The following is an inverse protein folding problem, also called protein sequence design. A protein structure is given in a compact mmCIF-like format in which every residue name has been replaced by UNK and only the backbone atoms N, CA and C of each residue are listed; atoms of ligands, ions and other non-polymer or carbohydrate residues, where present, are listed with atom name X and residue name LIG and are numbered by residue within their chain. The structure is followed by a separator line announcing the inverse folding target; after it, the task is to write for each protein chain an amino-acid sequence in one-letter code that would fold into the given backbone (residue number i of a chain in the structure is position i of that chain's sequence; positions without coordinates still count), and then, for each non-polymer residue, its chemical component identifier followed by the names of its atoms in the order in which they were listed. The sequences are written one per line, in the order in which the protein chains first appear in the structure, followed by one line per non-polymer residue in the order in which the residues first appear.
data_IF_206707363691
#
_entry.id   IF_206707363691
#
_cell.length_a   1.000
_cell.length_b   1.000
_cell.length_c   1.000
_cell.angle_alpha   90.00
_cell.angle_beta   90.00
_cell.angle_gamma   90.00
#
_symmetry.space_group_name_H-M   'P 1'
#
loop_
_entity.id
_entity.type
_entity.pdbx_description
1 polymer ?
#
# COMPACT_ATOMS: atom_id res chain seq x y z
N UNK A 1 26.76 -20.82 -4.94
CA UNK A 1 26.98 -20.70 -3.69
C UNK A 1 27.16 -21.96 -3.34
N UNK A 2 27.84 -23.08 -3.58
CA UNK A 2 28.12 -24.58 -3.42
C UNK A 2 28.34 -24.99 -1.76
N UNK A 3 27.51 -25.40 -0.96
CA UNK A 3 27.37 -25.91 0.13
C UNK A 3 27.75 -26.79 0.50
N UNK A 4 29.24 -26.66 1.02
CA UNK A 4 30.07 -27.82 1.14
C UNK A 4 29.80 -28.86 2.56
N UNK A 5 29.09 -30.20 2.48
CA UNK A 5 28.78 -31.51 3.24
C UNK A 5 30.20 -31.50 3.57
N UNK A 6 30.38 -31.90 4.92
CA UNK A 6 31.82 -32.45 5.18
C UNK A 6 31.54 -34.56 5.43
N UNK A 7 32.40 -34.44 4.86
CA UNK A 7 31.68 -36.47 5.17
C UNK A 7 32.47 -36.81 6.40
N UNK A 8 31.27 -37.29 7.30
CA UNK A 8 31.83 -37.25 8.40
C UNK A 8 31.98 -39.07 8.49
N UNK A 9 32.93 -39.41 8.42
CA UNK A 9 33.57 -40.94 8.34
C UNK A 9 33.53 -41.10 10.09
N UNK A 10 32.60 -41.86 10.33
CA UNK A 10 32.26 -42.42 11.17
C UNK A 10 33.18 -44.23 11.35
N UNK A 11 34.35 -43.48 12.22
CA UNK A 11 35.13 -44.72 12.46
C UNK A 11 34.15 -45.91 14.10
N UNK A 12 34.06 -46.80 12.95
CA UNK A 12 33.56 -48.10 13.96
C UNK A 12 34.91 -48.67 14.59
N UNK A 13 34.99 -48.41 15.74
CA UNK A 13 35.86 -48.81 16.68
C UNK A 13 35.52 -50.09 16.96
N UNK A 14 36.36 -51.47 16.87
CA UNK A 14 36.02 -52.91 16.88
C UNK A 14 35.79 -52.84 19.00
N UNK A 15 34.80 -52.37 19.21
CA UNK A 15 34.70 -53.46 20.25
C UNK A 15 34.62 -54.94 20.86
N UNK A 16 35.37 -55.16 20.27
CA UNK A 16 35.42 -56.89 19.85
C UNK A 16 36.19 -57.24 21.07
N UNK A 17 35.49 -57.69 22.43
CA UNK A 17 36.69 -58.82 22.86
C UNK A 17 36.06 -58.60 24.67
N UNK A 18 34.92 -58.19 25.15
CA UNK A 18 34.99 -59.16 26.51
C UNK A 18 33.33 -59.63 26.63
N UNK A 19 32.48 -60.51 25.72
CA UNK A 19 31.63 -60.79 25.90
C UNK A 19 31.64 -61.87 26.43
N UNK A 20 31.91 -62.97 27.47
CA UNK A 20 32.24 -64.61 27.02
C UNK A 20 30.78 -65.05 26.11
N UNK A 21 31.55 -66.18 25.95
CA UNK A 21 31.12 -67.30 24.93
C UNK A 21 29.78 -68.29 25.62
N UNK A 22 28.45 -67.03 25.71
CA UNK A 22 27.54 -68.37 25.80
C UNK A 22 25.84 -67.22 25.60
N UNK A 23 25.82 -66.08 24.43
CA UNK A 23 24.60 -66.30 24.17
C UNK A 23 24.58 -66.81 23.06
N UNK A 24 23.05 -67.73 23.36
CA UNK A 24 22.58 -68.73 21.95
C UNK A 24 22.39 -67.23 20.85
N UNK A 25 22.50 -67.96 19.54
CA UNK A 25 22.38 -67.40 18.24
C UNK A 25 21.03 -66.52 18.07
N UNK A 26 20.24 -67.28 18.61
CA UNK A 26 18.39 -66.58 18.95
C UNK A 26 18.78 -65.15 19.74
N UNK A 27 19.65 -64.94 20.95
CA UNK A 27 19.79 -64.15 21.70
C UNK A 27 19.88 -62.76 20.84
N UNK A 28 21.14 -63.32 20.26
CA UNK A 28 22.14 -62.36 19.69
C UNK A 28 21.29 -61.61 18.34
N UNK A 29 20.68 -62.38 17.27
CA UNK A 29 20.06 -61.54 16.40
C UNK A 29 19.02 -61.09 16.70
N UNK A 30 18.01 -61.40 17.80
CA UNK A 30 16.50 -60.79 18.95
C UNK A 30 17.30 -59.14 18.87
N UNK A 31 18.67 -59.37 19.92
CA UNK A 31 19.14 -58.05 19.94
C UNK A 31 19.30 -57.09 19.27
N UNK A 32 19.75 -57.55 17.79
CA UNK A 32 20.53 -56.73 16.60
C UNK A 32 19.07 -56.66 15.73
N UNK A 33 18.01 -56.77 16.15
CA UNK A 33 16.58 -56.56 15.50
C UNK A 33 15.89 -55.75 16.23
N UNK A 34 16.15 -55.65 17.52
CA UNK A 34 15.78 -54.75 18.69
C UNK A 34 17.18 -53.32 18.21
N UNK A 35 18.06 -53.17 18.02
CA UNK A 35 18.82 -52.33 17.56
C UNK A 35 18.29 -51.97 16.54
N UNK A 36 17.64 -52.31 15.49
CA UNK A 36 17.55 -51.90 14.35
C UNK A 36 16.26 -51.15 14.40
N UNK A 37 14.94 -51.39 14.69
CA UNK A 37 14.08 -51.17 15.00
C UNK A 37 14.00 -49.80 15.48
N UNK A 38 15.13 -49.38 16.51
CA UNK A 38 15.06 -48.04 17.10
C UNK A 38 15.79 -47.36 16.67
N UNK A 39 16.68 -48.01 15.63
CA UNK A 39 17.62 -46.87 14.76
C UNK A 39 16.34 -46.43 13.54
N UNK A 40 15.43 -46.99 13.56
CA UNK A 40 14.17 -46.77 12.77
C UNK A 40 13.29 -45.92 13.14
N UNK A 41 13.12 -45.60 14.04
CA UNK A 41 12.44 -44.86 14.78
C UNK A 41 13.19 -43.94 15.16
N UNK A 42 14.05 -43.65 15.32
CA UNK A 42 14.74 -42.27 15.40
C UNK A 42 15.08 -41.55 14.34
N UNK A 43 14.41 -41.68 12.82
CA UNK A 43 14.69 -41.04 11.85
C UNK A 43 13.21 -40.66 11.88
N UNK A 44 12.21 -41.03 11.72
CA UNK A 44 10.85 -40.76 12.08
C UNK A 44 10.30 -39.34 12.94
N UNK A 45 11.52 -38.41 13.16
CA UNK A 45 11.16 -37.38 13.35
C UNK A 45 10.15 -36.59 12.26
N UNK A 46 9.28 -36.10 12.41
CA UNK A 46 8.73 -35.24 11.46
C UNK A 46 9.37 -34.11 11.22
N UNK A 47 10.01 -33.62 10.61
CA UNK A 47 10.48 -32.20 10.23
C UNK A 47 9.11 -31.22 9.99
N UNK A 48 8.61 -30.69 11.33
CA UNK A 48 7.64 -29.95 11.72
C UNK A 48 7.81 -29.15 10.07
N UNK A 49 7.61 -29.23 9.15
CA UNK A 49 6.93 -28.30 8.06
C UNK A 49 6.61 -26.92 8.71
N UNK A 50 7.71 -26.01 8.91
CA UNK A 50 7.74 -24.45 8.87
C UNK A 50 6.72 -24.45 8.18
N UNK A 51 5.54 -23.85 8.47
CA UNK A 51 4.80 -23.39 7.26
C UNK A 51 5.68 -21.70 7.37
N UNK A 52 5.96 -21.19 6.34
CA UNK A 52 6.79 -20.17 6.00
C UNK A 52 5.29 -19.10 6.42
N UNK A 53 6.30 -18.08 7.63
CA UNK A 53 5.04 -16.95 8.24
C UNK A 53 4.78 -16.17 6.85
N UNK A 54 3.28 -15.92 6.61
CA UNK A 54 3.00 -15.07 5.77
C UNK A 54 3.91 -13.69 5.52
N UNK A 55 4.45 -13.25 5.06
CA UNK A 55 5.01 -11.78 5.01
C UNK A 55 4.02 -10.73 4.01
N UNK A 56 3.84 -9.55 4.48
CA UNK A 56 2.89 -9.14 3.92
C UNK A 56 3.77 -7.91 3.02
N UNK A 57 2.63 -7.56 2.09
CA UNK A 57 3.32 -6.87 0.76
C UNK A 57 1.89 -5.57 0.18
N UNK A 58 2.11 -4.98 0.18
CA UNK A 58 1.17 -3.92 -0.62
C UNK A 58 1.80 -3.21 -1.37
N UNK A 59 1.45 -2.84 -2.61
CA UNK A 59 1.79 -1.75 -3.44
C UNK A 59 0.23 -0.62 -3.64
N UNK A 60 0.25 0.71 -3.75
CA UNK A 60 -0.34 2.09 -4.00
C UNK A 60 -0.20 2.47 -5.26
N UNK A 61 -0.83 3.45 -6.38
CA UNK A 61 -0.77 3.79 -7.13
C UNK A 61 -1.83 4.64 -7.50
N UNK A 62 -1.66 5.98 -7.64
CA UNK A 62 -2.69 6.65 -7.92
C UNK A 62 -2.95 7.40 -9.06
N UNK A 63 -3.75 7.81 -9.68
CA UNK A 63 -4.09 8.33 -11.10
C UNK A 63 -5.55 9.36 -11.15
N UNK A 64 -5.43 10.94 -11.66
CA UNK A 64 -4.22 11.60 -12.36
C UNK A 64 -3.27 11.99 -10.48
N UNK A 65 -2.09 11.99 -11.67
CA UNK A 65 -0.82 12.33 -10.16
C UNK A 65 -1.08 14.39 -10.27
N UNK A 66 -1.63 14.77 -11.17
CA UNK A 66 -1.80 16.08 -11.14
C UNK A 66 -3.51 16.14 -10.80
N UNK A 67 -3.88 17.35 -10.10
CA UNK A 67 -5.45 17.16 -9.74
C UNK A 67 -5.64 18.61 -9.43
N UNK A 68 -6.89 19.09 -10.33
CA UNK A 68 -6.57 20.52 -10.08
C UNK A 68 -8.13 20.52 -9.37
N UNK A 69 -8.55 21.40 -8.41
CA UNK A 69 -9.35 22.10 -8.12
C UNK A 69 -9.86 23.72 -7.89
N UNK A 70 -10.58 24.18 -8.64
CA UNK A 70 -11.28 25.24 -9.23
C UNK A 70 -11.79 26.01 -8.25
N UNK A 71 -11.45 27.18 -7.71
CA UNK A 71 -11.63 28.07 -6.15
C UNK A 71 -12.43 28.87 -7.58
N UNK A 72 -13.54 29.10 -7.85
CA UNK A 72 -14.02 30.02 -8.40
C UNK A 72 -15.71 30.16 -7.65
N UNK A 73 -16.60 30.89 -8.03
CA UNK A 73 -18.02 30.86 -7.45
C UNK A 73 -18.95 30.21 -8.57
N UNK A 74 -19.49 28.85 -7.65
CA UNK A 74 -20.33 28.27 -9.13
C UNK A 74 -19.64 26.55 -8.81
N UNK A 75 -18.55 26.59 -8.41
CA UNK A 75 -17.62 25.33 -8.56
C UNK A 75 -17.84 24.45 -7.23
N UNK A 76 -17.57 23.03 -7.25
CA UNK A 76 -17.65 22.44 -6.20
C UNK A 76 -16.42 22.51 -5.30
N UNK A 77 -15.26 23.40 -5.82
CA UNK A 77 -13.98 23.57 -4.88
C UNK A 77 -13.54 21.82 -4.54
N UNK A 78 -13.86 21.34 -5.48
CA UNK A 78 -13.36 19.78 -4.95
C UNK A 78 -12.42 19.07 -6.38
N UNK A 79 -11.24 18.43 -5.58
CA UNK A 79 -10.68 17.32 -7.08
C UNK A 79 -10.94 15.75 -6.53
N UNK A 80 -10.30 15.04 -7.71
CA UNK A 80 -10.54 13.84 -7.33
C UNK A 80 -9.54 12.95 -7.95
N UNK A 81 -8.93 11.91 -7.33
CA UNK A 81 -8.15 10.73 -8.06
C UNK A 81 -8.87 9.21 -7.07
N UNK A 82 -7.88 8.49 -8.54
CA UNK A 82 -8.06 7.12 -8.28
C UNK A 82 -6.83 6.30 -7.70
N UNK A 83 -7.00 5.25 -6.71
CA UNK A 83 -5.88 4.83 -6.23
C UNK A 83 -6.31 3.06 -6.53
N UNK A 84 -5.30 2.54 -6.61
CA UNK A 84 -5.50 1.35 -6.54
C UNK A 84 -4.36 0.21 -5.66
N UNK A 85 -5.09 -0.14 -4.95
CA UNK A 85 -4.22 -0.58 -3.56
C UNK A 85 -4.15 -2.70 -4.61
N UNK A 86 -2.50 -2.93 -4.40
CA UNK A 86 -2.51 -4.48 -4.82
C UNK A 86 -1.74 -4.97 -4.36
N UNK A 87 -2.19 -6.37 -3.90
CA UNK A 87 -1.85 -7.46 -3.25
C UNK A 87 -1.00 -8.54 -3.91
N UNK A 88 0.48 -8.29 -3.79
CA UNK A 88 1.16 -9.67 -5.10
C UNK A 88 1.04 -10.68 -3.76
N UNK A 89 0.74 -10.95 -2.80
CA UNK A 89 0.83 -12.12 -1.91
C UNK A 89 -0.47 -13.59 -2.30
N UNK A 90 -0.05 -14.41 -1.25
CA UNK A 90 -1.36 -15.20 -1.68
C UNK A 90 -2.27 -15.28 -0.46
N UNK A 91 -2.36 -14.48 -0.22
CA UNK A 91 -3.15 -14.43 1.39
C UNK A 91 -3.86 -12.83 1.04
N UNK A 92 -5.24 -13.06 1.41
CA UNK A 92 -6.25 -12.02 1.99
C UNK A 92 -5.21 -10.91 2.95
N UNK A 93 -5.57 -9.43 3.13
CA UNK A 93 -4.49 -8.75 3.34
C UNK A 93 -5.54 -7.96 3.77
N UNK A 94 -5.97 -6.94 4.90
CA UNK A 94 -6.82 -6.15 5.49
C UNK A 94 -5.43 -4.72 5.59
N UNK A 95 -5.87 -3.73 4.64
CA UNK A 95 -5.01 -2.21 4.75
C UNK A 95 -5.64 -1.37 4.92
N UNK A 96 -5.13 -0.44 6.15
CA UNK A 96 -5.75 0.73 6.39
C UNK A 96 -5.33 2.18 5.48
N UNK A 97 -5.62 2.86 4.46
CA UNK A 97 -5.73 4.25 3.91
C UNK A 97 -5.49 5.24 5.02
N UNK A 98 -4.58 6.21 5.06
CA UNK A 98 -4.20 7.59 5.16
C UNK A 98 -3.62 8.18 4.32
N UNK A 99 -4.59 9.03 4.63
CA UNK A 99 -4.37 10.56 3.25
C UNK A 99 -4.24 11.89 4.23
N UNK A 100 -2.73 12.49 3.24
CA UNK A 100 -2.62 14.04 3.80
C UNK A 100 -2.69 14.63 2.89
N UNK A 101 -3.09 15.97 3.15
CA UNK A 101 -3.03 17.12 2.30
C UNK A 101 -2.86 18.40 1.90
N UNK A 102 -1.86 18.32 2.97
CA UNK A 102 -1.75 19.57 3.40
C UNK A 102 -2.30 20.99 3.34
N UNK A 103 -3.22 20.99 4.47
CA UNK A 103 -4.31 21.89 4.72
C UNK A 103 -5.01 21.34 4.15
N UNK A 104 -5.89 20.44 3.13
CA UNK A 104 -6.84 20.59 2.70
C UNK A 104 -7.12 19.65 3.34
N UNK A 105 -9.20 19.58 3.18
CA UNK A 105 -9.89 18.85 3.36
C UNK A 105 -10.00 17.59 2.64
N UNK A 106 -9.76 15.96 3.28
CA UNK A 106 -9.96 15.32 2.36
C UNK A 106 -10.51 13.82 2.62
N UNK A 107 -11.52 12.83 2.14
CA UNK A 107 -12.11 12.20 2.23
C UNK A 107 -11.30 10.61 1.36
N UNK A 108 -11.53 9.85 2.24
CA UNK A 108 -11.40 8.55 1.48
C UNK A 108 -11.53 7.16 2.47
N UNK A 109 -11.55 6.29 2.06
CA UNK A 109 -11.52 4.97 2.82
C UNK A 109 -11.09 5.05 3.93
N UNK A 110 -11.28 4.20 5.14
CA UNK A 110 -10.05 3.99 6.39
C UNK A 110 -9.44 2.82 5.99
N UNK A 111 -10.39 1.55 6.16
CA UNK A 111 -10.08 0.01 5.93
C UNK A 111 -10.54 -0.79 4.56
N UNK A 112 -10.00 -1.49 3.93
CA UNK A 112 -10.36 -2.52 3.29
C UNK A 112 -9.30 -3.65 2.91
N UNK A 113 -10.31 -4.88 2.37
CA UNK A 113 -9.67 -5.85 2.32
C UNK A 113 -9.30 -5.84 0.87
N UNK A 114 -7.93 -6.62 0.84
CA UNK A 114 -7.53 -6.73 -0.80
C UNK A 114 -6.98 -8.08 -0.84
N UNK A 115 -8.18 -9.35 -1.75
CA UNK A 115 -7.66 -10.69 -1.73
C UNK A 115 -6.65 -11.01 -2.13
N UNK A 116 -6.52 -12.01 -2.20
CA UNK A 116 -4.57 -12.91 -2.43
C UNK A 116 -4.59 -12.31 -3.91
N UNK A 117 -3.57 -11.96 -4.21
CA UNK A 117 -3.34 -11.78 -5.87
C UNK A 117 -3.88 -10.56 -6.44
N UNK A 118 -4.67 -9.44 -5.49
CA UNK A 118 -5.66 -8.92 -6.47
C UNK A 118 -5.78 -7.23 -5.90
N UNK A 119 -6.28 -6.94 -6.84
CA UNK A 119 -6.15 -5.56 -6.74
C UNK A 119 -8.09 -4.36 -6.37
N UNK A 120 -7.72 -3.34 -5.53
CA UNK A 120 -8.97 -2.88 -5.53
C UNK A 120 -8.86 -1.03 -5.73
N UNK A 121 -9.81 -0.66 -6.31
CA UNK A 121 -9.82 0.55 -6.74
C UNK A 121 -10.14 1.77 -5.50
N UNK A 122 -10.26 2.75 -5.42
CA UNK A 122 -10.93 3.65 -4.61
C UNK A 122 -10.56 4.91 -4.91
N UNK A 123 -11.44 5.81 -4.23
CA UNK A 123 -11.48 7.60 -4.76
C UNK A 123 -11.12 8.29 -3.45
N UNK A 124 -10.06 8.63 -3.45
CA UNK A 124 -9.95 10.09 -2.58
C UNK A 124 -10.42 11.36 -3.39
N UNK A 125 -10.91 12.23 -2.47
CA UNK A 125 -11.28 13.45 -2.59
C UNK A 125 -10.52 14.27 -2.01
N UNK A 126 -10.66 15.82 -2.30
CA UNK A 126 -9.57 16.85 -1.99
C UNK A 126 -10.66 18.19 -2.33
N UNK A 127 -10.31 18.70 -0.97
CA UNK A 127 -11.73 19.53 -0.93
C UNK A 127 -10.80 21.34 -0.46
N UNK A 128 -10.72 22.33 -1.43
CA UNK A 128 -10.09 23.24 -0.97
C UNK A 128 -11.45 24.13 0.14
N UNK A 129 -11.32 25.49 0.30
CA UNK A 129 -12.03 26.15 0.88
C UNK A 129 -12.48 27.98 -0.17
N UNK A 130 -13.18 28.62 0.33
CA UNK A 130 -13.74 29.13 -0.84
C UNK A 130 -12.45 30.21 -1.41
N UNK A 131 -11.99 30.79 -0.49
CA UNK A 131 -11.11 31.41 -0.86
C UNK A 131 -9.67 31.97 -0.33
N UNK A 132 -9.30 30.02 -0.61
CA UNK A 132 -8.13 29.77 -1.15
C UNK A 132 -6.96 30.14 -2.29
N UNK A 133 -6.13 30.49 -1.98
CA UNK A 133 -5.06 31.10 -2.60
C UNK A 133 -4.61 29.91 -3.57
N UNK A 134 -4.19 30.56 -5.06
CA UNK A 134 -3.84 29.90 -6.18
C UNK A 134 -2.38 29.06 -5.16
N UNK A 135 -2.23 27.83 -5.56
CA UNK A 135 -1.07 27.19 -5.11
C UNK A 135 -0.92 25.74 -5.06
N UNK A 136 0.06 25.26 -5.37
CA UNK A 136 0.23 23.32 -5.26
C UNK A 136 0.24 22.93 -3.94
N UNK A 137 -0.25 21.91 -3.68
CA UNK A 137 -0.14 21.20 -2.35
C UNK A 137 -0.02 19.84 -2.73
N UNK A 138 1.08 18.85 -1.59
CA UNK A 138 0.77 17.68 -1.79
C UNK A 138 -0.07 16.99 -1.07
N UNK A 139 -0.51 16.27 -1.89
CA UNK A 139 -1.31 14.65 -1.57
C UNK A 139 -0.14 13.81 -1.42
N UNK A 140 -0.63 12.96 -0.43
CA UNK A 140 0.14 11.96 0.28
C UNK A 140 -0.70 10.79 0.63
N UNK A 141 -1.10 9.89 0.21
CA UNK A 141 -1.31 8.49 0.43
C UNK A 141 -1.02 7.46 0.77
N UNK A 142 -1.22 7.17 1.56
CA UNK A 142 -0.22 5.49 2.13
C UNK A 142 -1.05 4.99 2.43
N UNK A 143 -0.59 3.15 1.84
CA UNK A 143 -1.62 1.35 2.25
C UNK A 143 -0.51 0.92 3.41
N UNK A 144 -0.97 0.74 4.47
CA UNK A 144 -0.51 -0.11 5.42
C UNK A 144 -1.27 -1.00 5.80
N UNK A 145 -0.52 -3.01 5.55
CA UNK A 145 -1.04 -3.68 5.92
C UNK A 145 -1.27 -4.16 7.55
N UNK A 146 -2.71 -4.54 7.96
CA UNK A 146 -3.34 -3.92 9.22
C UNK A 146 -3.19 -5.67 9.69
N UNK A 147 -3.52 -6.71 8.59
CA UNK A 147 -3.97 -8.11 8.74
C UNK A 147 -3.67 -8.83 7.76
N UNK A 148 -3.05 -10.02 8.17
CA UNK A 148 -2.83 -11.17 6.91
C UNK A 148 -3.39 -12.01 7.18
N UNK A 149 -4.83 -12.49 6.55
CA UNK A 149 -5.77 -13.46 7.04
C UNK A 149 -5.90 -13.58 8.02
N UNK A 150 -6.66 -12.17 8.57
CA UNK A 150 -6.76 -12.10 9.80
C UNK A 150 -6.10 -11.80 11.32
N UNK A 151 -4.85 -11.46 10.83
CA UNK A 151 -3.87 -12.12 12.07
C UNK A 151 -2.72 -11.31 11.89
N UNK A 152 -2.02 -10.69 12.91
CA UNK A 152 -1.34 -9.13 12.45
C UNK A 152 0.33 -9.94 11.76
N UNK A 153 0.29 -8.66 10.74
CA UNK A 153 1.29 -9.10 10.18
C UNK A 153 2.88 -9.67 10.88
N UNK A 154 3.56 -10.25 10.57
CA UNK A 154 5.29 -10.73 11.18
C UNK A 154 6.04 -9.25 10.97
N UNK A 155 5.46 -8.78 9.94
CA UNK A 155 6.76 -7.79 8.92
C UNK A 155 6.21 -6.41 8.67
N UNK A 156 6.52 -5.28 8.90
CA UNK A 156 5.42 -3.72 8.50
C UNK A 156 5.35 -4.02 7.48
N UNK A 157 4.58 -3.49 6.17
CA UNK A 157 4.61 -3.29 5.16
C UNK A 157 3.84 -2.37 4.64
N UNK A 158 4.33 -1.39 4.08
CA UNK A 158 3.26 0.02 3.19
C UNK A 158 4.05 0.56 2.16
N UNK A 159 3.03 1.36 1.53
CA UNK A 159 3.43 1.88 0.24
C UNK A 159 3.06 3.45 0.17
N UNK A 160 3.35 4.77 -0.42
CA UNK A 160 3.19 5.49 -0.37
C UNK A 160 3.32 6.01 -1.60
N UNK A 161 2.33 6.94 -1.92
CA UNK A 161 2.32 7.66 -3.49
C UNK A 161 1.45 8.86 -3.01
N UNK A 162 3.10 9.82 -4.05
CA UNK A 162 2.52 11.16 -3.64
C UNK A 162 1.79 12.07 -5.24
N UNK A 163 0.87 12.99 -4.80
CA UNK A 163 0.28 13.48 -6.23
C UNK A 163 0.62 15.19 -5.74
N UNK A 164 0.06 15.94 -6.85
CA UNK A 164 0.12 17.46 -6.47
C UNK A 164 -0.95 18.00 -6.66
N UNK A 165 -1.88 18.49 -5.84
CA UNK A 165 -3.28 18.87 -5.71
C UNK A 165 -2.95 20.75 -6.29
N UNK A 166 -3.27 21.38 -7.39
CA UNK A 166 -3.36 22.63 -8.00
C UNK A 166 -4.50 23.09 -7.50
N UNK A 167 -4.23 24.04 -6.41
CA UNK A 167 -5.35 24.99 -6.59
C UNK A 167 -5.42 26.28 -7.67
N UNK A 168 -6.45 26.21 -8.42
CA UNK A 168 -6.83 27.45 -8.94
C UNK A 168 -7.67 28.37 -9.06
N UNK A 169 -7.18 29.50 -8.59
CA UNK A 169 -8.01 30.94 -8.54
C UNK A 169 -8.24 31.36 -9.38
N UNK A 170 -9.75 31.55 -9.91
CA UNK A 170 -10.09 32.62 -10.89
C UNK A 170 -10.38 33.63 -10.39
N UNK A 171 -10.06 34.85 -11.16
CA UNK A 171 -10.79 36.09 -10.99
C UNK A 171 -11.84 36.44 -12.15
N UNK A 172 -13.02 36.80 -11.74
CA UNK A 172 -14.00 37.32 -12.82
C UNK A 172 -13.94 39.07 -12.80
N UNK A 173 -13.61 39.27 -13.92
CA UNK A 173 -13.97 41.02 -13.84
C UNK A 173 -15.29 41.09 -15.04
N UNK A 174 -15.69 42.02 -14.29
CA UNK A 174 -17.76 42.22 -15.27
C UNK A 174 -17.08 43.60 -15.62
N UNK A 175 -17.36 43.96 -16.72
CA UNK A 175 -17.15 45.39 -16.73
C UNK A 175 -18.42 45.59 -17.49
N UNK A 176 -19.47 47.06 -16.94
CA UNK A 176 -20.59 47.23 -16.99
C UNK A 176 -20.44 48.65 -17.61
N UNK A 177 -21.25 48.89 -18.81
CA UNK A 177 -21.26 50.48 -19.54
C UNK A 177 -22.65 50.98 -19.00
N UNK A 178 -22.21 52.25 -17.64
CA UNK A 178 -23.36 52.85 -17.42
C UNK A 178 -24.42 53.35 -18.00
N UNK A 179 -24.13 53.49 -19.60
CA UNK A 179 -24.67 54.13 -20.49
C UNK A 179 -24.70 53.57 -21.79
N UNK A 180 -25.45 52.59 -21.82
CA UNK A 180 -25.13 51.90 -23.37
C UNK A 180 -25.51 52.48 -24.47
N UNK A 181 -26.42 53.11 -24.34
CA UNK A 181 -26.56 54.03 -26.09
C UNK A 181 -26.29 55.08 -25.72
N UNK A 182 -25.68 56.26 -26.64
CA UNK A 182 -25.40 57.96 -26.64
C UNK A 182 -25.82 57.92 -27.91
N UNK A 183 -26.39 59.06 -28.46
CA UNK A 183 -26.82 59.83 -29.37
C UNK A 183 -25.75 61.16 -29.65
N UNK A 184 -24.91 61.22 -30.57
CA UNK A 184 -23.87 62.03 -30.76
C UNK A 184 -24.25 63.03 -31.56
N UNK A 185 -24.35 64.41 -31.74
CA UNK A 185 -23.74 65.12 -32.99
C UNK A 185 -22.71 64.90 -33.39
N UNK A 186 -22.78 65.51 -34.87
CA UNK A 186 -21.86 65.36 -35.18
C UNK A 186 -20.37 66.47 -35.02
N UNK A 187 -19.46 65.78 -34.32
CA UNK A 187 -18.30 67.15 -34.04
C UNK A 187 -18.24 67.13 -32.76
N UNK A 188 -18.85 66.07 -31.49
CA UNK A 188 -19.12 66.08 -30.34
C UNK A 188 -18.50 65.42 -29.34
N UNK A 189 -17.82 65.29 -28.31
CA UNK A 189 -16.79 64.61 -27.84
C UNK A 189 -18.31 64.09 -26.46
N UNK A 190 -18.00 62.64 -25.98
CA UNK A 190 -18.44 61.61 -24.83
C UNK A 190 -17.89 61.11 -24.08
N UNK A 191 -17.88 61.16 -22.44
CA UNK A 191 -17.47 60.25 -21.67
C UNK A 191 -18.06 59.55 -21.42
N UNK A 192 -17.40 58.24 -21.49
CA UNK A 192 -18.17 56.99 -21.20
C UNK A 192 -17.97 56.60 -19.98
N UNK A 193 -18.77 56.42 -19.04
CA UNK A 193 -18.29 55.43 -17.87
C UNK A 193 -18.98 54.25 -17.86
N UNK A 194 -17.38 53.54 -17.26
CA UNK A 194 -18.00 52.22 -16.73
C UNK A 194 -17.40 51.61 -15.45
N UNK A 195 -18.53 50.66 -15.05
CA UNK A 195 -18.49 50.08 -13.55
C UNK A 195 -17.48 48.83 -14.30
N UNK A 196 -16.18 48.81 -13.11
CA UNK A 196 -15.61 47.66 -13.25
C UNK A 196 -15.68 46.71 -11.63
N UNK A 197 -16.41 45.78 -11.94
CA UNK A 197 -16.83 44.79 -10.31
C UNK A 197 -15.83 42.97 -10.65
N UNK A 198 -14.92 43.08 -9.78
CA UNK A 198 -14.15 42.20 -9.41
C UNK A 198 -14.79 40.90 -8.41
N UNK A 199 -14.75 39.91 -8.93
CA UNK A 199 -15.62 39.22 -8.20
C UNK A 199 -14.99 37.88 -7.56
N UNK A 200 -14.00 38.55 -7.79
CA UNK A 200 -12.79 37.54 -7.16
C UNK A 200 -13.14 36.48 -6.08
#
# INVERSE_FOLDING_TARGET
MCIHIPKMVMRVTELGGLIGDSMSTVKRASFLLTLYIFSMLAVAAPAAAQNPTPTAAISVTCAPSNINVEVKPGSTYSGFTTCTATNPTAYQEKISINVQADGLATAAPGDMYVGASDSVDFQISVRATPYMRMDARTLSVSATVQEINGFPPANSASSNNNMIVNIMQYSLVQVEATEPFVQLMPKTDKIFEFKVYNXX
#
